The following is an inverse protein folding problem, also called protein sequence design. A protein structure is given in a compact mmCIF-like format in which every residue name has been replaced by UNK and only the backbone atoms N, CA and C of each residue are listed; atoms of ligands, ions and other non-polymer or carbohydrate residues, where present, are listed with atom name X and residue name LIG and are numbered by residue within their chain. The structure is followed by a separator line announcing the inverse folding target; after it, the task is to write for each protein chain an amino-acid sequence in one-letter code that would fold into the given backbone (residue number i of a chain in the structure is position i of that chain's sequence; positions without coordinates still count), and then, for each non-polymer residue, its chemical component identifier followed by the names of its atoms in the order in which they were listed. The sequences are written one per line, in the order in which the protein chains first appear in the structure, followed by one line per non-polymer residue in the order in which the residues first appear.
data_IF_713354869652
#
_entry.id   IF_713354869652
#
_cell.length_a   1.000
_cell.length_b   1.000
_cell.length_c   1.000
_cell.angle_alpha   90.00
_cell.angle_beta   90.00
_cell.angle_gamma   90.00
#
_symmetry.space_group_name_H-M   'P 1'
#
loop_
_entity.id
_entity.type
_entity.pdbx_description
1 polymer ?
#
# COMPACT_ATOMS: atom_id res chain seq x y z
N UNK A 1 10.54 15.46 12.23
CA UNK A 1 11.14 14.91 11.02
C UNK A 1 10.86 13.41 10.93
N UNK A 2 9.77 12.64 10.36
CA UNK A 2 9.25 11.37 9.87
C UNK A 2 10.71 10.90 10.16
N UNK A 3 10.67 9.91 10.70
CA UNK A 3 12.29 9.28 10.26
C UNK A 3 11.81 7.74 9.72
N UNK A 4 11.40 7.27 8.20
CA UNK A 4 11.66 6.05 7.44
C UNK A 4 12.94 5.58 8.29
N UNK A 5 12.91 5.11 8.97
CA UNK A 5 14.41 4.18 9.24
C UNK A 5 13.46 2.57 9.15
N UNK A 6 14.70 1.48 8.33
CA UNK A 6 14.61 0.32 8.89
C UNK A 6 13.75 0.04 10.25
N UNK A 7 14.66 0.27 11.09
CA UNK A 7 13.88 -0.09 12.71
C UNK A 7 12.69 0.47 12.81
N UNK A 8 12.00 1.38 12.38
CA UNK A 8 10.83 2.33 12.47
C UNK A 8 9.60 0.60 11.90
N UNK A 9 9.80 0.64 10.64
CA UNK A 9 9.48 -0.32 9.76
C UNK A 9 9.22 -1.49 10.09
N UNK A 10 10.67 -2.08 10.56
CA UNK A 10 10.39 -3.30 11.53
C UNK A 10 9.51 -3.09 12.93
N UNK A 11 9.49 -2.56 13.55
CA UNK A 11 9.14 -2.19 14.42
C UNK A 11 7.49 -2.20 14.99
N UNK A 12 6.95 -1.61 13.08
CA UNK A 12 5.40 -1.04 12.86
C UNK A 12 5.38 -3.12 12.64
N UNK A 13 6.08 -3.72 11.94
CA UNK A 13 4.98 -4.89 11.63
C UNK A 13 5.23 -5.86 12.88
N UNK A 14 6.34 -6.04 14.02
CA UNK A 14 5.99 -6.51 14.89
C UNK A 14 4.62 -5.84 16.06
N UNK A 15 4.70 -4.57 15.92
CA UNK A 15 3.28 -4.06 16.48
C UNK A 15 1.91 -4.64 16.46
N UNK A 16 1.90 -4.57 14.42
CA UNK A 16 0.77 -4.97 13.88
C UNK A 16 0.73 -6.98 14.01
N UNK A 17 1.29 -7.23 13.87
CA UNK A 17 1.46 -8.69 14.63
C UNK A 17 1.20 -9.71 15.68
N UNK A 18 1.63 -8.24 16.93
CA UNK A 18 0.70 -8.57 17.86
C UNK A 18 -0.57 -7.79 18.18
N UNK A 19 -1.01 -7.25 17.38
CA UNK A 19 -2.33 -6.67 17.20
C UNK A 19 -3.13 -7.91 16.57
N UNK A 20 -2.93 -8.61 15.32
CA UNK A 20 -3.68 -10.08 15.15
C UNK A 20 -3.15 -11.35 16.02
N UNK A 21 -2.13 -11.42 16.83
CA UNK A 21 -2.56 -12.16 17.96
C UNK A 21 -3.10 -11.98 19.31
N UNK A 22 -3.99 -10.75 19.25
CA UNK A 22 -4.39 -10.32 20.19
C UNK A 22 -5.88 -10.43 19.76
N UNK A 23 -6.11 -9.90 18.32
CA UNK A 23 -7.53 -10.09 17.63
C UNK A 23 -7.00 -10.07 16.24
N UNK A 24 -7.31 -11.58 16.03
CA UNK A 24 -7.42 -12.40 14.56
C UNK A 24 -8.02 -11.83 13.45
N UNK A 25 -9.57 -11.03 13.94
CA UNK A 25 -10.47 -10.48 12.87
C UNK A 25 -10.24 -8.78 12.78
N UNK A 26 -9.14 -7.95 13.10
CA UNK A 26 -8.31 -6.85 13.21
C UNK A 26 -8.21 -6.54 11.74
N UNK A 27 -8.73 -6.28 10.73
CA UNK A 27 -8.74 -6.40 9.44
C UNK A 27 -7.14 -5.57 9.12
N UNK A 28 -7.34 -4.28 9.38
CA UNK A 28 -6.41 -2.54 9.10
C UNK A 28 -5.29 -3.54 10.04
N UNK A 29 -4.96 -4.23 10.43
CA UNK A 29 -3.90 -4.94 11.12
C UNK A 29 -3.31 -6.11 10.36
N UNK A 30 -3.73 -6.70 9.64
CA UNK A 30 -3.51 -7.45 8.60
C UNK A 30 -2.89 -6.67 7.16
N UNK A 31 -3.72 -5.50 7.09
CA UNK A 31 -3.27 -4.70 5.94
C UNK A 31 -2.11 -3.77 5.85
N UNK A 32 -1.79 -3.72 7.60
CA UNK A 32 -0.46 -2.81 8.17
C UNK A 32 0.44 -3.86 7.94
N UNK A 33 0.50 -4.87 8.32
CA UNK A 33 1.55 -5.89 8.02
C UNK A 33 1.97 -5.83 6.47
N UNK A 34 1.03 -5.79 5.35
CA UNK A 34 1.16 -5.85 4.19
C UNK A 34 1.76 -4.73 3.57
N UNK A 35 1.21 -3.57 4.24
CA UNK A 35 2.01 -2.30 3.59
C UNK A 35 4.01 -1.91 4.65
N UNK A 36 3.89 -2.28 5.36
CA UNK A 36 5.08 -2.11 5.89
C UNK A 36 6.38 -2.98 5.44
N UNK A 37 5.67 -4.30 4.61
CA UNK A 37 6.56 -5.35 3.88
C UNK A 37 7.10 -4.74 2.80
N UNK A 38 6.33 -4.14 2.08
CA UNK A 38 5.84 -3.60 1.25
C UNK A 38 6.96 -2.39 0.85
N UNK A 39 7.30 -1.42 1.78
CA UNK A 39 7.99 -0.67 2.53
C UNK A 39 9.40 -0.47 2.65
N UNK A 40 9.31 -2.05 3.05
CA UNK A 40 10.79 -2.52 3.55
C UNK A 40 11.54 -2.49 1.70
N UNK A 41 10.49 -3.23 0.97
CA UNK A 41 11.14 -3.28 -0.66
C UNK A 41 11.02 -2.19 -1.00
N UNK A 42 10.14 -1.40 -1.11
CA UNK A 42 10.57 -0.04 -1.74
C UNK A 42 11.56 1.05 -1.85
N UNK A 43 11.64 0.65 0.10
CA UNK A 43 12.71 2.04 0.48
C UNK A 43 14.50 1.10 0.80
N UNK A 44 14.42 -0.20 -0.11
CA UNK A 44 15.40 -1.05 0.09
C UNK A 44 16.10 -1.22 1.26
N UNK A 45 15.06 -1.75 2.39
CA UNK A 45 15.82 -1.68 3.74
C UNK A 45 15.78 -3.50 4.31
N UNK A 46 15.33 -4.40 2.83
CA UNK A 46 15.43 -6.28 3.20
C UNK A 46 16.48 -6.36 1.80
N UNK A 47 17.06 -7.70 2.37
CA UNK A 47 17.87 -8.08 1.40
C UNK A 47 16.90 -9.12 0.89
N UNK A 48 15.99 -9.59 1.49
CA UNK A 48 15.39 -10.24 0.67
C UNK A 48 14.12 -10.57 0.70
N UNK A 49 13.56 -9.30 -0.71
CA UNK A 49 12.54 -8.69 -1.48
C UNK A 49 11.33 -9.09 -1.82
N UNK A 50 12.40 -10.61 -2.58
CA UNK A 50 10.76 -11.74 -3.12
C UNK A 50 10.22 -11.95 -1.78
N UNK A 51 10.74 -12.43 -1.02
CA UNK A 51 10.36 -13.23 0.17
C UNK A 51 9.24 -11.83 1.61
N UNK A 52 9.44 -10.65 0.89
CA UNK A 52 8.33 -9.98 1.80
C UNK A 52 7.65 -9.35 0.34
N UNK A 53 7.53 -9.42 -0.51
CA UNK A 53 6.22 -9.34 -1.48
C UNK A 53 5.77 -10.69 -1.35
N UNK A 54 5.97 -11.76 -1.53
CA UNK A 54 5.50 -13.31 -0.91
C UNK A 54 4.46 -12.86 0.01
N UNK A 55 5.02 -12.50 1.09
CA UNK A 55 4.43 -12.37 2.33
C UNK A 55 3.28 -11.59 2.81
N UNK A 56 3.58 -10.43 1.47
CA UNK A 56 2.71 -8.87 1.85
C UNK A 56 1.37 -9.44 0.73
N UNK A 57 1.27 -10.87 0.09
CA UNK A 57 0.09 -11.28 -0.73
C UNK A 57 -0.69 -11.54 0.54
N UNK A 58 -0.39 -12.39 1.42
CA UNK A 58 -1.34 -13.25 2.09
C UNK A 58 -2.11 -12.72 3.38
N UNK A 59 -1.35 -11.54 3.61
CA UNK A 59 -2.38 -10.57 4.89
C UNK A 59 -3.23 -9.80 4.33
N UNK A 60 -3.09 -9.02 2.89
CA UNK A 60 -4.11 -8.21 2.61
C UNK A 60 -5.69 -8.85 2.02
N UNK A 61 -5.33 -9.78 1.39
CA UNK A 61 -6.42 -10.86 1.27
C UNK A 61 -7.18 -11.28 2.61
N UNK A 62 -7.05 -11.40 3.51
CA UNK A 62 -7.49 -11.89 4.99
C UNK A 62 -8.36 -10.04 5.07
N UNK A 63 -7.44 -9.15 5.47
CA UNK A 63 -8.08 -8.23 5.51
C UNK A 63 -9.12 -7.60 4.97
N UNK A 64 -9.43 -7.76 3.74
CA UNK A 64 -10.64 -7.17 2.97
C UNK A 64 -11.38 -8.12 3.05
N UNK A 65 -11.32 -9.59 3.76
CA UNK A 65 -12.51 -10.13 3.75
C UNK A 65 -13.50 -9.94 5.42
N UNK A 66 -11.97 -9.80 6.03
CA UNK A 66 -12.56 -9.19 7.49
C UNK A 66 -13.34 -7.66 7.23
N UNK A 67 -12.52 -6.65 6.48
CA UNK A 67 -13.15 -5.59 6.53
C UNK A 67 -13.36 -4.92 4.90
N UNK A 68 -14.26 -4.99 3.98
CA UNK A 68 -14.35 -4.61 2.84
C UNK A 68 -15.21 -3.29 2.70
N UNK A 69 -14.92 -2.13 3.60
CA UNK A 69 -15.30 -1.28 3.45
C UNK A 69 -14.08 -0.22 4.18
N UNK A 70 -13.02 -0.76 4.97
CA UNK A 70 -11.92 -0.31 5.23
C UNK A 70 -11.12 0.46 3.52
N UNK A 71 -11.01 1.46 3.26
CA UNK A 71 -10.41 2.29 2.51
C UNK A 71 -8.90 1.46 2.49
N UNK A 72 -7.76 1.52 3.41
CA UNK A 72 -7.15 0.34 4.01
C UNK A 72 -6.69 -0.58 3.23
N UNK A 73 -7.60 -1.39 3.75
CA UNK A 73 -7.49 -2.64 3.34
C UNK A 73 -7.52 -3.32 1.96
N UNK A 74 -8.52 -2.53 1.31
CA UNK A 74 -8.00 -2.48 -0.55
C UNK A 74 -7.03 -2.13 -0.60
N UNK A 75 -6.58 -0.34 -0.10
CA UNK A 75 -5.24 0.20 -0.79
C UNK A 75 -4.20 -1.31 -0.54
N UNK A 76 -4.17 -1.93 0.69
CA UNK A 76 -2.76 -2.80 0.73
C UNK A 76 -2.63 -3.98 0.01
N UNK A 77 -4.06 -4.45 -0.33
CA UNK A 77 -4.55 -5.56 -1.35
C UNK A 77 -3.53 -5.21 -3.26
N UNK A 78 -4.54 -3.80 -3.53
CA UNK A 78 -3.81 -3.18 -4.30
C UNK A 78 -2.58 -3.14 -4.56
N UNK A 79 -1.98 -2.79 -3.27
CA UNK A 79 -0.46 -2.29 -3.54
C UNK A 79 0.10 -3.52 -3.43
N UNK A 80 -0.10 -4.84 -2.91
CA UNK A 80 0.70 -5.82 -3.31
C UNK A 80 0.69 -6.74 -4.37
N UNK A 81 -0.77 -6.76 -5.27
CA UNK A 81 -0.95 -6.90 -6.41
C UNK A 81 0.13 -6.48 -7.36
N UNK A 82 0.19 -4.72 -7.11
CA UNK A 82 0.93 -4.37 -7.95
C UNK A 82 2.56 -4.70 -7.83
N UNK A 83 3.23 -4.72 -6.62
CA UNK A 83 4.48 -5.48 -6.11
C UNK A 83 4.78 -6.85 -6.12
N UNK A 84 3.61 -7.84 -6.90
CA UNK A 84 4.13 -8.80 -7.46
C UNK A 84 3.21 -8.41 -8.97
N UNK A 85 3.49 -7.97 -9.64
CA UNK A 85 3.49 -7.92 -11.11
C UNK A 85 2.39 -8.49 -11.63
N UNK A 86 1.01 -8.00 -11.02
CA UNK A 86 -0.40 -8.54 -11.19
C UNK A 86 -1.01 -7.06 -11.67
N UNK A 87 -0.90 -5.94 -12.02
CA UNK A 87 -1.45 -4.64 -12.07
C UNK A 87 -2.48 -4.66 -12.67
N UNK A 88 -3.35 -5.71 -13.27
CA UNK A 88 -4.84 -6.31 -13.69
C UNK A 88 -5.69 -6.21 -12.52
N UNK A 89 -5.02 -6.96 -11.84
CA UNK A 89 -5.69 -6.78 -10.27
C UNK A 89 -5.99 -6.05 -9.15
N UNK A 90 -4.66 -4.55 -9.48
CA UNK A 90 -4.26 -4.19 -8.30
C UNK A 90 -5.03 -2.87 -8.57
N UNK A 91 -5.25 -2.21 -10.27
CA UNK A 91 -6.06 -0.86 -10.07
C UNK A 91 -7.56 -0.97 -9.75
N UNK A 92 -8.18 -2.11 -9.77
CA UNK A 92 -9.47 -2.39 -8.88
C UNK A 92 -9.47 -2.29 -7.85
N UNK A 93 -8.76 -2.33 -6.89
CA UNK A 93 -8.47 -2.30 -5.55
C UNK A 93 -8.32 -1.68 -5.44
N UNK A 94 -7.22 -0.41 -5.89
CA UNK A 94 -6.82 0.56 -5.36
C UNK A 94 -7.92 1.68 -6.14
N UNK A 95 -9.08 1.32 -6.84
CA UNK A 95 -9.90 2.22 -6.97
C UNK A 95 -10.91 2.17 -6.33
N UNK A 96 -11.57 1.33 -5.69
CA UNK A 96 -11.99 0.73 -4.79
C UNK A 96 -11.89 1.68 -3.60
N UNK A 97 -10.82 1.59 -3.42
CA UNK A 97 -10.09 2.12 -1.72
C UNK A 97 -10.34 3.88 -1.98
N UNK A 98 -10.52 4.55 -3.90
CA UNK A 98 -10.82 5.87 -3.51
C UNK A 98 -12.20 5.96 -3.16
N UNK A 99 -13.31 4.78 -3.91
CA UNK A 99 -14.53 4.68 -3.77
C UNK A 99 -15.04 4.83 -2.51
N UNK A 100 -14.20 4.33 -1.88
CA UNK A 100 -15.00 4.15 -0.42
C UNK A 100 -14.52 5.73 0.13
N UNK A 101 -13.07 5.93 0.01
CA UNK A 101 -12.88 6.99 0.77
C UNK A 101 -11.87 8.02 -0.69
N UNK A 102 -12.82 8.68 -0.93
CA UNK A 102 -12.30 9.84 -2.03
C UNK A 102 -11.02 10.60 -1.79
N UNK A 103 -10.70 10.89 -0.16
CA UNK A 103 -9.81 12.02 0.37
C UNK A 103 -8.02 11.02 0.41
N UNK A 104 -8.60 10.00 0.12
CA UNK A 104 -7.96 8.86 0.71
C UNK A 104 -6.54 8.88 -0.38
N UNK A 105 -5.85 9.79 -0.12
CA UNK A 105 -4.37 10.30 -0.95
C UNK A 105 -3.37 8.94 -1.56
N UNK A 106 -3.33 8.04 -0.72
CA UNK A 106 -2.73 6.42 -0.35
C UNK A 106 -2.48 6.01 -1.98
N UNK A 107 -4.18 6.11 -2.01
CA UNK A 107 -4.78 5.03 -3.23
C UNK A 107 -4.26 5.48 -4.50
N UNK A 108 -4.68 7.15 -4.52
CA UNK A 108 -4.29 7.72 -5.68
C UNK A 108 -2.91 7.63 -5.94
N UNK A 109 -1.88 8.21 -4.84
CA UNK A 109 -0.69 7.78 -5.17
C UNK A 109 -0.13 6.09 -6.05
N UNK A 110 -0.68 5.04 -5.32
CA UNK A 110 -0.87 3.91 -5.33
C UNK A 110 -1.31 3.50 -6.94
N UNK A 111 -2.22 4.26 -7.47
CA UNK A 111 -2.72 4.50 -8.79
C UNK A 111 -1.75 4.64 -9.82
N UNK A 112 -1.17 6.11 -9.16
CA UNK A 112 -0.01 6.88 -10.16
C UNK A 112 0.99 5.97 -10.32
N UNK A 113 1.42 5.72 -9.29
CA UNK A 113 2.66 4.07 -9.61
C UNK A 113 2.43 3.07 -10.29
N UNK A 114 1.24 2.46 -10.38
CA UNK A 114 1.00 1.47 -11.01
C UNK A 114 0.75 2.03 -12.20
N UNK A 115 0.34 2.54 -12.71
CA UNK A 115 0.15 3.48 -14.12
C UNK A 115 1.63 3.42 -15.12
N UNK A 116 2.51 4.43 -14.12
CA UNK A 116 4.11 4.31 -14.01
C UNK A 116 4.63 3.53 -14.61
N UNK A 117 4.40 2.19 -13.65
CA UNK A 117 5.36 0.83 -13.97
C UNK A 117 4.90 -0.27 -14.82
N UNK A 118 3.75 -0.02 -15.19
CA UNK A 118 3.00 -1.04 -16.14
C UNK A 118 3.79 -0.96 -17.15
N UNK A 119 3.99 -1.75 -18.37
CA UNK A 119 4.16 -1.27 -20.12
C UNK A 119 3.32 -1.06 -19.81
N UNK A 120 3.10 0.10 -20.97
CA UNK A 120 2.33 0.79 -21.93
C UNK A 120 0.90 1.21 -21.22
N UNK A 121 1.36 1.59 -19.87
CA UNK A 121 0.60 2.50 -18.81
C UNK A 121 0.48 3.61 -19.35
N UNK A 122 -0.99 4.32 -19.04
CA UNK A 122 -0.86 5.87 -19.24
C UNK A 122 -0.06 6.86 -18.13
N UNK A 123 0.59 7.74 -18.77
CA UNK A 123 1.36 8.55 -18.32
C UNK A 123 0.65 9.40 -17.92
N UNK A 124 -0.32 9.96 -18.90
CA UNK A 124 -1.04 11.36 -18.58
C UNK A 124 -2.55 11.21 -17.22
N UNK A 125 -2.68 9.89 -17.58
CA UNK A 125 -3.00 9.24 -15.82
C UNK A 125 -2.30 9.32 -14.41
N UNK A 126 -1.12 8.53 -14.98
CA UNK A 126 -0.44 9.09 -13.67
C UNK A 126 0.24 10.24 -13.32
N UNK A 127 -0.18 11.34 -13.85
CA UNK A 127 0.08 12.13 -13.08
C UNK A 127 -0.39 12.92 -12.81
N UNK A 128 -2.29 12.34 -13.31
CA UNK A 128 -3.34 13.25 -12.74
C UNK A 128 -3.76 12.55 -12.05
N UNK A 129 -3.20 11.45 -11.10
CA UNK A 129 -3.59 10.78 -10.18
C UNK A 129 -2.28 11.30 -8.65
N UNK A 130 -1.08 11.39 -9.35
CA UNK A 130 -0.09 11.92 -8.66
C UNK A 130 0.12 13.22 -7.75
N UNK A 131 -0.78 14.07 -9.31
CA UNK A 131 -1.55 15.69 -8.29
C UNK A 131 -2.44 16.15 -7.20
N UNK A 132 -3.24 14.78 -7.68
CA UNK A 132 -4.64 14.49 -6.50
C UNK A 132 -4.30 14.20 -5.16
N UNK A 133 -2.81 12.79 -5.22
CA UNK A 133 -2.48 12.30 -4.20
C UNK A 133 -1.77 13.86 -3.42
N UNK A 134 -0.86 14.54 -4.21
CA UNK A 134 -0.65 15.95 -3.34
C UNK A 134 -1.33 16.95 -2.89
N UNK A 135 -2.15 16.78 -3.68
CA UNK A 135 -3.37 18.02 -3.24
C UNK A 135 -4.07 17.47 -2.20
N UNK A 136 -4.21 16.17 -1.74
CA UNK A 136 -4.53 16.12 -0.77
C UNK A 136 -4.08 15.54 0.65
N UNK A 137 -2.77 15.09 0.43
CA UNK A 137 -1.80 14.97 1.08
C UNK A 137 -0.49 16.14 0.88
N UNK A 138 -0.81 17.12 0.87
CA UNK A 138 0.52 18.57 0.51
C UNK A 138 2.13 18.26 0.98
N UNK A 139 2.06 17.21 2.46
CA UNK A 139 3.09 17.12 3.10
C UNK A 139 3.29 15.50 3.32
N UNK A 140 2.90 14.93 2.23
CA UNK A 140 3.34 13.63 2.66
C UNK A 140 4.43 13.47 1.89
N UNK A 141 4.79 12.38 3.02
CA UNK A 141 6.43 12.02 3.00
C UNK A 141 6.97 11.35 1.10
N UNK A 142 5.76 10.34 1.46
CA UNK A 142 5.63 9.30 -0.20
C UNK A 142 5.83 10.33 -1.43
N UNK A 143 5.05 11.57 -1.12
CA UNK A 143 5.24 12.07 -1.92
C UNK A 143 6.16 12.69 -2.12
N UNK A 144 6.83 12.30 -3.46
CA UNK A 144 8.69 12.56 -3.86
C UNK A 144 8.07 14.17 -4.11
N UNK A 145 8.16 15.21 -3.40
CA UNK A 145 7.85 16.31 -3.62
C UNK A 145 10.12 16.87 -3.69
N UNK A 146 10.40 16.90 -4.94
CA UNK A 146 11.89 18.20 -4.94
C UNK A 146 12.64 17.72 -3.73
#
# INVERSE_FOLDING_TARGET
MYQFSKENVESAINLYKQAIALDEEFASAHAGVSVSLIVLVGANFTQEPKKCIESALRYPEQSVVLDDQDPFCHYALGRSRAFSFQPEKAEPELKRAIELNPSYAHAYHGLAHLYMMTPGGDAEVSGRMMNEAIRLSPRDPLALGI
#
